data_IF_666464605356
#
_entry.id   IF_666464605356
#
_cell.length_a   1.000
_cell.length_b   1.000
_cell.length_c   1.000
_cell.angle_alpha   90.00
_cell.angle_beta   90.00
_cell.angle_gamma   90.00
#
_symmetry.space_group_name_H-M   'P 1'
#
loop_
_entity.id
_entity.type
_entity.pdbx_description
1 polymer ?
#
# COMPACT_ATOMS: atom_id res chain seq x y z
N UNK A 1 -7.63 18.07 -1.99
CA UNK A 1 -7.56 16.88 -1.71
C UNK A 1 -6.33 16.36 -2.29
N UNK A 2 -5.82 15.27 -1.78
CA UNK A 2 -4.42 15.09 -2.46
C UNK A 2 -5.09 13.55 -3.42
N UNK A 3 -4.75 13.06 -4.43
CA UNK A 3 -5.16 12.24 -5.33
C UNK A 3 -5.04 10.48 -4.49
N UNK A 4 -4.51 10.59 -3.69
CA UNK A 4 -4.54 9.60 -2.91
C UNK A 4 -5.90 9.32 -2.27
N UNK A 5 -6.40 10.42 -1.49
CA UNK A 5 -7.69 10.67 -0.76
C UNK A 5 -8.84 10.71 -1.41
N UNK A 6 -9.05 11.48 -2.63
CA UNK A 6 -10.05 11.23 -3.32
C UNK A 6 -10.14 9.95 -4.68
N UNK A 7 -8.93 9.18 -4.35
CA UNK A 7 -8.97 7.27 -4.72
C UNK A 7 -8.66 7.20 -6.34
N UNK A 8 -8.17 6.04 -6.41
CA UNK A 8 -7.77 5.70 -7.78
C UNK A 8 -8.43 4.37 -8.36
N UNK A 9 -9.41 4.18 -9.49
CA UNK A 9 -9.90 2.80 -9.73
C UNK A 9 -8.26 2.08 -9.79
N UNK A 10 -8.47 0.87 -9.21
CA UNK A 10 -7.11 0.15 -9.35
C UNK A 10 -7.39 -1.79 -9.71
N UNK A 11 -6.98 -2.50 -10.37
CA UNK A 11 -7.64 -3.62 -10.45
C UNK A 11 -6.68 -4.65 -9.01
N UNK A 12 -7.53 -4.79 -8.34
CA UNK A 12 -6.57 -5.86 -7.08
C UNK A 12 -6.85 -7.23 -7.60
N UNK A 13 -5.33 -7.51 -8.06
CA UNK A 13 -5.12 -9.11 -8.40
C UNK A 13 -5.17 -10.19 -7.00
N UNK A 14 -5.94 -11.75 -7.21
CA UNK A 14 -6.03 -12.63 -6.34
C UNK A 14 -5.30 -13.71 -6.71
N UNK A 15 -4.58 -14.31 -5.90
CA UNK A 15 -4.25 -16.05 -6.66
C UNK A 15 -5.79 -16.83 -7.11
N UNK A 16 -5.52 -17.02 -8.41
CA UNK A 16 -6.59 -18.08 -8.94
C UNK A 16 -7.99 -17.43 -9.11
N UNK A 17 -8.09 -15.92 -9.04
CA UNK A 17 -9.02 -15.31 -9.75
C UNK A 17 -9.11 -14.18 -10.25
N UNK A 18 -9.97 -13.82 -11.64
CA UNK A 18 -10.22 -12.66 -12.22
C UNK A 18 -9.84 -11.22 -11.26
N UNK A 19 -8.90 -10.68 -12.10
CA UNK A 19 -9.15 -9.28 -11.26
C UNK A 19 -9.66 -8.56 -11.13
N UNK A 20 -9.83 -7.50 -10.06
CA UNK A 20 -11.15 -6.56 -9.18
C UNK A 20 -10.87 -5.47 -9.36
N UNK A 21 -11.56 -4.69 -10.31
CA UNK A 21 -11.69 -3.61 -10.34
C UNK A 21 -12.53 -2.36 -9.10
N UNK A 22 -11.66 -1.90 -8.24
CA UNK A 22 -12.08 -1.22 -6.99
C UNK A 22 -11.35 0.08 -6.49
N UNK A 23 -12.30 0.89 -6.34
CA UNK A 23 -11.49 2.23 -5.96
C UNK A 23 -10.54 2.54 -4.27
N UNK A 24 -9.37 2.08 -5.04
CA UNK A 24 -8.54 2.59 -3.64
C UNK A 24 -8.32 3.82 -3.20
N UNK A 25 -8.04 4.55 -1.69
CA UNK A 25 -8.49 5.44 -1.42
C UNK A 25 -7.39 5.47 0.00
N UNK A 26 -6.45 6.46 0.60
CA UNK A 26 -6.19 7.01 2.02
C UNK A 26 -7.64 7.54 2.46
N UNK A 27 -7.52 7.01 4.16
CA UNK A 27 -8.48 7.67 4.76
C UNK A 27 -7.99 9.39 4.78
N UNK A 28 -8.75 9.91 5.63
CA UNK A 28 -9.14 11.13 6.48
C UNK A 28 -7.62 11.70 6.92
N UNK A 29 -7.10 10.41 7.77
CA UNK A 29 -5.47 11.04 8.24
C UNK A 29 -4.57 10.18 7.64
N UNK A 30 -4.69 9.81 6.88
CA UNK A 30 -4.25 9.05 6.32
C UNK A 30 -3.14 7.82 6.67
N UNK A 31 -3.45 7.01 7.55
CA UNK A 31 -3.33 6.19 8.27
C UNK A 31 -3.73 4.98 8.01
N UNK A 32 -4.77 5.13 7.16
CA UNK A 32 -5.34 3.83 6.39
C UNK A 32 -5.42 3.96 5.05
N UNK A 33 -4.76 2.71 3.89
CA UNK A 33 -5.45 2.25 2.54
C UNK A 33 -6.77 1.47 2.89
N UNK A 34 -7.68 1.94 2.17
CA UNK A 34 -9.10 1.48 1.93
C UNK A 34 -9.31 1.05 0.49
N UNK A 35 -10.44 0.30 0.57
CA UNK A 35 -10.54 -0.42 -1.00
C UNK A 35 -12.26 -0.14 -1.11
N UNK A 36 -13.10 -0.10 -1.70
CA UNK A 36 -14.61 -0.33 -2.37
C UNK A 36 -14.96 -0.42 -3.94
N UNK A 37 -15.66 -1.37 -4.12
CA UNK A 37 -16.77 -1.91 -3.11
C UNK A 37 -16.07 -3.67 -2.28
N UNK A 38 -16.73 -3.53 -1.11
CA UNK A 38 -16.20 -5.05 -0.37
C UNK A 38 -17.54 -5.19 -0.24
N UNK A 39 -17.52 -6.69 -0.12
CA UNK A 39 -18.76 -7.28 0.93
C UNK A 39 -18.41 -7.71 2.79
N UNK A 40 -16.56 -6.90 2.45
CA UNK A 40 -16.41 -7.22 4.18
C UNK A 40 -15.68 -5.83 4.11
N UNK A 41 -16.26 -4.76 4.69
CA UNK A 41 -16.06 -3.34 4.27
C UNK A 41 -14.70 -3.26 5.20
N UNK A 42 -15.08 -3.93 6.75
CA UNK A 42 -13.89 -3.96 7.59
C UNK A 42 -12.71 -4.32 7.60
N UNK A 43 -12.54 -5.27 6.80
CA UNK A 43 -11.51 -5.92 6.28
C UNK A 43 -10.69 -5.40 5.06
N UNK A 44 -11.30 -3.92 4.41
CA UNK A 44 -11.37 -3.86 3.25
C UNK A 44 -9.89 -2.35 3.57
N UNK A 45 -8.94 -2.72 4.20
CA UNK A 45 -7.77 -1.78 4.73
C UNK A 45 -6.73 -2.61 4.96
N UNK A 46 -5.86 -1.44 5.06
CA UNK A 46 -4.30 -1.96 5.16
C UNK A 46 -3.63 -0.15 5.91
N UNK A 47 -3.46 -0.58 7.68
CA UNK A 47 -2.99 0.03 7.91
C UNK A 47 -1.77 0.47 7.71
N UNK A 48 -1.22 1.72 7.41
CA UNK A 48 0.30 1.99 6.76
C UNK A 48 1.67 1.99 7.64
N UNK A 49 1.25 1.96 8.75
CA UNK A 49 2.24 1.21 9.88
C UNK A 49 2.15 0.11 9.82
N UNK A 50 2.13 -0.82 9.05
CA UNK A 50 1.85 -2.29 9.09
C UNK A 50 2.15 -2.55 7.27
N UNK A 51 2.40 -1.42 6.74
CA UNK A 51 3.15 -1.73 5.24
C UNK A 51 4.71 -1.83 5.43
N UNK A 52 5.51 -2.91 5.55
CA UNK A 52 7.04 -3.36 5.53
C UNK A 52 7.70 -2.69 4.15
N UNK A 53 6.99 -2.85 3.06
CA UNK A 53 7.61 -2.99 1.53
C UNK A 53 6.39 -2.91 0.50
N UNK A 54 6.96 -1.78 -0.39
CA UNK A 54 6.07 -1.53 -1.34
C UNK A 54 7.00 -1.96 -2.93
N UNK A 55 7.07 -2.71 -4.01
CA UNK A 55 7.37 -2.89 -5.04
C UNK A 55 7.17 -2.33 -6.36
N UNK A 56 7.70 -2.11 -7.16
CA UNK A 56 7.41 -1.59 -8.06
C UNK A 56 7.33 -2.97 -9.72
N UNK A 57 6.39 -2.70 -10.40
CA UNK A 57 6.55 -3.85 -11.21
C UNK A 57 5.90 -5.67 -10.43
N UNK A 58 6.25 -6.15 -11.70
CA UNK A 58 5.27 -7.36 -11.70
C UNK A 58 5.99 -8.75 -10.69
N UNK A 59 6.96 -8.26 -9.61
CA UNK A 59 7.75 -8.81 -8.72
C UNK A 59 7.30 -9.92 -8.10
N UNK A 60 5.91 -9.74 -7.46
CA UNK A 60 5.37 -10.72 -7.44
C UNK A 60 4.45 -12.10 -7.08
N UNK A 61 4.43 -13.46 -6.72
CA UNK A 61 3.85 -14.69 -7.61
C UNK A 61 3.25 -14.59 -7.80
N UNK A 62 1.93 -13.45 -7.67
CA UNK A 62 0.70 -13.25 -8.01
C UNK A 62 0.95 -12.89 -9.60
N UNK A 63 1.79 -11.95 -10.11
CA UNK A 63 2.21 -11.51 -11.04
C UNK A 63 2.76 -12.61 -12.30
N UNK A 64 3.85 -13.43 -11.59
CA UNK A 64 4.71 -14.29 -12.41
C UNK A 64 3.43 -15.39 -13.02
N UNK A 65 2.59 -15.69 -12.04
CA UNK A 65 1.34 -16.53 -12.47
C UNK A 65 0.76 -16.11 -13.54
N UNK A 66 0.66 -14.51 -13.85
CA UNK A 66 -0.41 -14.21 -14.93
C UNK A 66 0.59 -14.32 -16.22
N UNK A 67 -0.14 -14.91 -17.18
CA UNK A 67 0.02 -14.67 -18.88
C UNK A 67 1.18 -13.85 -18.94
N UNK A 68 2.52 -14.08 -19.57
CA UNK A 68 3.16 -13.52 -20.06
C UNK A 68 2.67 -12.18 -20.88
N UNK A 69 3.04 -11.09 -21.18
CA UNK A 69 2.40 -9.75 -21.36
C UNK A 69 1.13 -9.32 -21.12
N UNK A 70 0.61 -9.67 -20.21
CA UNK A 70 -1.21 -9.76 -19.87
C UNK A 70 -1.14 -8.12 -19.02
N UNK A 71 -0.66 -7.36 -18.57
CA UNK A 71 0.44 -6.03 -17.94
C UNK A 71 1.27 -4.95 -18.51
N UNK A 72 1.23 -3.76 -18.64
CA UNK A 72 2.73 -2.82 -18.50
C UNK A 72 3.13 -3.48 -16.74
N UNK A 73 4.19 -3.54 -16.88
CA UNK A 73 4.96 -3.43 -15.30
C UNK A 73 4.81 -2.45 -14.99
N UNK A 74 5.01 -0.72 -15.86
CA UNK A 74 4.81 0.04 -14.95
C UNK A 74 3.90 0.78 -14.38
N UNK A 75 2.53 -0.29 -14.54
CA UNK A 75 1.08 0.32 -14.13
C UNK A 75 1.00 -0.95 -12.57
N UNK A 76 2.14 -1.50 -12.80
CA UNK A 76 1.99 -2.64 -11.65
C UNK A 76 3.05 -2.33 -10.48
N UNK A 77 2.13 -2.69 -9.32
CA UNK A 77 3.17 -2.11 -8.38
C UNK A 77 2.58 -3.49 -6.58
N UNK A 78 3.28 -3.87 -5.91
CA UNK A 78 2.54 -4.77 -4.63
C UNK A 78 2.81 -4.00 -3.41
N UNK A 79 2.11 -3.82 -2.68
CA UNK A 79 2.08 -3.90 -0.98
C UNK A 79 2.07 -4.77 -0.56
N UNK A 80 3.06 -4.85 0.74
CA UNK A 80 3.43 -6.15 1.30
C UNK A 80 3.03 -5.59 2.57
N UNK A 81 2.16 -6.33 3.33
CA UNK A 81 1.81 -5.99 4.74
C UNK A 81 1.65 -6.99 6.02
N UNK A 82 1.25 -6.28 7.00
CA UNK A 82 1.03 -7.61 8.46
C UNK A 82 2.51 -8.43 8.40
N UNK A 83 2.46 -8.93 9.66
CA UNK A 83 3.39 -9.84 10.11
C UNK A 83 3.34 -11.75 9.37
N UNK A 84 2.25 -12.04 9.04
CA UNK A 84 2.10 -13.13 8.33
C UNK A 84 2.60 -12.79 6.13
N UNK A 85 3.66 -11.67 6.17
CA UNK A 85 3.92 -11.37 4.39
C UNK A 85 3.09 -11.08 3.64
N UNK A 86 1.79 -10.32 4.16
CA UNK A 86 0.25 -10.73 3.31
C UNK A 86 0.97 -9.83 2.23
N UNK A 87 0.28 -10.14 0.51
CA UNK A 87 0.73 -9.24 -1.09
C UNK A 87 -0.99 -8.91 -0.96
N UNK A 88 -0.40 -7.48 -1.48
CA UNK A 88 -1.72 -6.84 -1.82
C UNK A 88 -1.25 -6.46 -3.54
N UNK A 89 -1.66 -7.07 -4.83
CA UNK A 89 -1.16 -6.53 -6.39
C UNK A 89 -2.24 -5.70 -6.58
N UNK A 90 -1.69 -4.66 -7.16
CA UNK A 90 -2.62 -4.08 -8.15
C UNK A 90 -1.87 -3.62 -9.44
N UNK A 91 -2.98 -3.17 -10.04
CA UNK A 91 -3.06 -2.52 -11.52
C UNK A 91 -3.62 -1.72 -11.78
N UNK A 92 -2.67 -0.06 -11.81
CA UNK A 92 -3.36 0.87 -12.27
C UNK A 92 -4.01 1.12 -13.78
N UNK A 93 -4.46 2.38 -14.13
CA UNK A 93 -4.97 2.64 -15.28
C UNK A 93 -3.80 2.82 -16.46
N UNK A 94 -2.30 3.48 -15.69
CA UNK A 94 -1.49 4.51 -16.44
C UNK A 94 -0.33 4.36 -15.11
N UNK A 95 1.00 4.37 -15.62
CA UNK A 95 1.77 4.47 -14.96
C UNK A 95 2.66 5.30 -13.84
N UNK A 96 1.79 7.06 -14.39
CA UNK A 96 1.72 8.14 -13.43
C UNK A 96 1.00 7.50 -12.08
N UNK A 97 -0.40 7.41 -12.26
CA UNK A 97 -1.30 6.61 -11.17
C UNK A 97 -0.12 5.59 -10.36
N UNK A 98 0.61 4.58 -10.94
CA UNK A 98 1.44 4.07 -10.20
C UNK A 98 2.71 4.41 -9.38
N UNK A 99 2.78 5.60 -10.07
CA UNK A 99 4.45 5.93 -9.95
C UNK A 99 3.62 7.08 -8.26
N UNK A 100 3.01 7.56 -8.50
CA UNK A 100 1.74 8.21 -7.34
C UNK A 100 1.71 7.47 -6.35
N UNK A 101 1.37 6.60 -6.40
CA UNK A 101 0.68 5.81 -5.46
C UNK A 101 2.28 5.10 -4.61
N UNK A 102 2.75 4.25 -5.29
CA UNK A 102 3.87 3.83 -4.88
C UNK A 102 5.05 4.88 -3.80
N UNK A 103 5.16 6.42 -4.35
CA UNK A 103 5.76 7.26 -4.07
C UNK A 103 5.20 7.66 -2.95
N UNK A 104 3.95 7.98 -2.84
CA UNK A 104 3.13 8.32 -1.67
C UNK A 104 2.77 7.38 -0.62
N UNK A 105 2.83 5.95 -0.95
CA UNK A 105 2.74 4.55 0.29
C UNK A 105 4.26 5.02 1.09
N UNK A 106 5.58 5.35 -0.01
CA UNK A 106 6.94 5.12 0.29
C UNK A 106 7.23 6.48 1.54
N UNK A 107 6.88 7.59 1.17
CA UNK A 107 6.58 8.42 1.84
C UNK A 107 6.31 8.59 3.22
N UNK A 108 4.73 8.18 3.00
CA UNK A 108 3.84 7.81 4.35
C UNK A 108 4.70 6.82 5.65
N UNK A 109 5.51 5.34 4.91
CA UNK A 109 6.33 4.52 5.60
C UNK A 109 7.50 5.10 6.36
N UNK A 110 8.17 5.99 5.47
CA UNK A 110 9.07 6.78 6.30
C UNK A 110 8.79 7.82 7.43
N UNK A 111 7.79 9.01 7.21
CA UNK A 111 7.30 9.82 7.94
C UNK A 111 7.03 8.90 9.64
N UNK A 112 6.41 7.41 9.59
CA UNK A 112 5.85 7.00 10.90
C UNK A 112 6.96 6.88 10.90
N UNK A 113 8.00 6.22 10.16
CA UNK A 113 9.45 5.37 11.10
C UNK A 113 10.03 6.71 11.82
N UNK A 114 10.30 8.00 11.24
CA UNK A 114 10.81 8.80 11.79
C UNK A 114 10.03 9.39 13.56
N UNK A 115 9.20 9.70 13.38
CA UNK A 115 8.03 10.07 14.47
C UNK A 115 8.35 8.72 15.42
N UNK A 116 8.28 7.42 15.05
CA UNK A 116 8.35 6.31 16.05
C UNK A 116 10.06 6.27 16.58
N UNK A 117 11.01 7.03 15.85
CA UNK A 117 11.96 7.17 15.81
C UNK A 117 12.29 8.47 17.14
N UNK A 118 11.45 9.43 17.26
CA UNK A 118 11.57 10.28 18.10
C UNK A 118 11.15 10.06 18.86
N UNK A 119 9.62 9.29 19.12
CA UNK A 119 9.53 9.15 20.49
C UNK A 119 10.40 8.13 21.17
N UNK A 120 10.89 6.98 20.84
CA UNK A 120 11.92 6.28 21.28
C UNK A 120 12.97 7.21 22.01
N UNK A 121 13.53 8.18 21.39
CA UNK A 121 14.72 9.03 21.88
C UNK A 121 14.13 10.01 23.50
N UNK A 122 12.89 10.63 23.31
CA UNK A 122 12.33 10.84 24.59
C UNK A 122 12.10 10.20 25.81
N UNK A 123 11.54 8.82 25.09
CA UNK A 123 11.17 7.85 26.19
C UNK A 123 12.89 7.02 26.93
N UNK A 124 14.23 7.80 26.06
CA UNK A 124 15.37 7.23 27.04
C UNK A 124 16.11 8.45 27.63
N UNK A 125 15.61 9.62 27.21
CA UNK A 125 15.72 10.90 27.69
C UNK A 125 15.36 10.82 29.38
N UNK A 126 13.70 10.35 29.69
CA UNK A 126 13.32 10.49 30.28
C UNK A 126 13.69 9.43 31.91
N UNK A 127 14.73 8.69 31.29
CA UNK A 127 14.57 7.09 32.45
C UNK A 127 16.00 7.27 33.32
N UNK A 128 16.82 9.23 32.69
CA UNK A 128 17.93 9.07 33.72
C UNK A 128 17.44 10.84 34.26
N UNK A 129 17.23 10.64 35.86
CA UNK A 129 16.74 11.78 36.64
C UNK A 129 18.73 12.39 36.35
N UNK A 130 18.62 13.61 36.81
CA UNK A 130 19.68 14.48 36.76
C UNK A 130 21.14 14.10 38.20
#
# INVERSE_FOLDING_TARGET
MSVMQSGTQMIKLKRGTKGLVRLFYLDEHRTRLRWRPSRKSEKAKILIDSIYKVTEGRQSEIFHRQAEGSFDPSCCFTIYHGNHMESLDLITSNPEEARTWITGLKYLMAGISDEDSLAKRQRTHDQYPP
#
